data_IF_681827745934
#
_entry.id   IF_681827745934
#
_cell.length_a   1.000
_cell.length_b   1.000
_cell.length_c   1.000
_cell.angle_alpha   90.00
_cell.angle_beta   90.00
_cell.angle_gamma   90.00
#
_symmetry.space_group_name_H-M   'P 1'
#
loop_
_entity.id
_entity.type
_entity.pdbx_description
1 polymer ?
#
# COMPACT_ATOMS: atom_id res chain seq x y z
N UNK A 1 -31.56 52.18 -44.66
CA UNK A 1 -32.03 50.96 -45.08
C UNK A 1 -30.87 49.28 -45.21
N UNK A 2 -29.55 50.67 -45.63
CA UNK A 2 -28.51 49.51 -45.74
C UNK A 2 -27.63 48.75 -44.39
N UNK A 3 -28.00 49.88 -43.14
CA UNK A 3 -27.53 49.50 -41.62
C UNK A 3 -28.66 48.81 -41.22
N UNK A 4 -29.97 48.60 -41.37
CA UNK A 4 -30.95 47.78 -40.82
C UNK A 4 -30.83 46.35 -40.98
N UNK A 5 -30.49 45.95 -42.44
CA UNK A 5 -29.82 44.84 -42.36
C UNK A 5 -29.00 43.99 -42.64
N UNK A 6 -27.75 44.45 -41.73
CA UNK A 6 -27.12 44.09 -41.33
C UNK A 6 -26.98 43.47 -39.96
N UNK A 7 -27.92 44.33 -39.02
CA UNK A 7 -28.23 44.34 -37.43
C UNK A 7 -28.74 42.87 -37.27
N UNK A 8 -30.22 43.62 -38.44
CA UNK A 8 -30.69 41.98 -38.16
C UNK A 8 -30.29 40.49 -38.46
N UNK A 9 -29.31 40.37 -39.73
CA UNK A 9 -28.63 39.44 -40.05
C UNK A 9 -27.58 38.95 -38.60
N UNK A 10 -26.93 39.90 -37.85
CA UNK A 10 -25.73 39.29 -37.20
C UNK A 10 -26.47 38.50 -35.83
N UNK A 11 -28.28 39.72 -35.68
CA UNK A 11 -28.88 38.87 -34.53
C UNK A 11 -29.45 37.30 -34.69
N UNK A 12 -30.03 37.21 -35.84
CA UNK A 12 -30.19 35.94 -36.14
C UNK A 12 -29.75 35.02 -36.37
N UNK A 13 -28.04 35.44 -36.54
CA UNK A 13 -26.93 34.24 -36.41
C UNK A 13 -26.10 34.24 -34.94
N UNK A 14 -26.59 35.49 -33.76
CA UNK A 14 -26.60 34.87 -32.71
C UNK A 14 -27.67 33.97 -31.79
N UNK A 15 -28.45 33.92 -32.49
CA UNK A 15 -29.91 33.28 -31.71
C UNK A 15 -30.14 32.03 -32.41
N UNK A 16 -29.48 31.48 -33.68
CA UNK A 16 -28.81 30.48 -34.39
C UNK A 16 -28.10 29.52 -33.82
N UNK A 17 -26.70 30.18 -33.31
CA UNK A 17 -26.34 29.38 -32.30
C UNK A 17 -26.18 28.92 -31.12
N UNK A 18 -26.92 29.99 -30.65
CA UNK A 18 -27.39 29.59 -29.42
C UNK A 18 -28.77 28.34 -29.42
N UNK A 19 -28.74 28.07 -30.77
CA UNK A 19 -30.14 26.91 -30.78
C UNK A 19 -29.29 25.26 -30.48
N UNK A 20 -27.88 25.55 -30.62
CA UNK A 20 -27.42 24.52 -30.93
C UNK A 20 -26.50 23.51 -29.79
N UNK A 21 -26.36 24.42 -28.73
CA UNK A 21 -26.12 24.03 -27.44
C UNK A 21 -26.91 23.42 -26.33
N UNK A 22 -28.05 22.80 -27.03
CA UNK A 22 -28.59 22.01 -26.01
C UNK A 22 -27.83 21.14 -25.94
N UNK A 23 -26.48 20.81 -25.22
CA UNK A 23 -26.33 19.20 -24.54
C UNK A 23 -27.33 18.62 -23.84
N UNK A 24 -27.85 17.70 -24.28
CA UNK A 24 -28.81 16.77 -23.69
C UNK A 24 -28.40 16.70 -22.57
N UNK A 25 -28.31 17.18 -21.34
CA UNK A 25 -28.35 16.80 -20.41
C UNK A 25 -29.14 15.57 -20.25
N UNK A 26 -28.73 14.48 -20.04
CA UNK A 26 -29.68 13.17 -20.09
C UNK A 26 -30.13 13.47 -18.61
N UNK A 27 -31.11 13.51 -18.27
CA UNK A 27 -31.81 13.45 -17.06
C UNK A 27 -31.18 11.95 -16.24
N UNK A 28 -30.44 11.90 -15.97
CA UNK A 28 -29.66 10.83 -14.75
C UNK A 28 -30.29 11.25 -13.65
N UNK A 29 -31.59 9.87 -13.73
CA UNK A 29 -32.08 9.85 -12.27
C UNK A 29 -31.60 9.42 -11.60
N UNK A 30 -30.67 8.89 -11.49
CA UNK A 30 -29.71 7.89 -10.34
C UNK A 30 -28.33 7.88 -11.37
N UNK A 31 -27.15 7.89 -10.30
CA UNK A 31 -25.64 7.45 -10.95
C UNK A 31 -25.34 6.04 -11.39
N UNK A 32 -26.08 5.48 -11.05
CA UNK A 32 -26.69 3.89 -11.59
C UNK A 32 -26.87 4.03 -12.96
N UNK A 33 -27.67 4.85 -13.36
CA UNK A 33 -27.84 4.56 -14.53
C UNK A 33 -27.09 5.71 -15.69
N UNK A 34 -25.73 6.12 -15.20
CA UNK A 34 -24.42 6.70 -16.29
C UNK A 34 -23.93 5.08 -16.69
N UNK A 35 -24.05 5.00 -18.71
CA UNK A 35 -23.11 4.35 -19.64
C UNK A 35 -21.58 4.67 -18.59
N UNK A 36 -20.99 3.87 -18.08
CA UNK A 36 -19.40 3.84 -17.74
C UNK A 36 -18.80 3.48 -19.17
N UNK A 37 -18.29 4.28 -20.07
CA UNK A 37 -17.60 4.28 -21.13
C UNK A 37 -16.50 3.39 -20.80
N UNK A 38 -15.93 2.34 -21.70
CA UNK A 38 -14.83 1.47 -21.42
C UNK A 38 -13.72 2.34 -21.38
N UNK A 39 -12.43 2.21 -20.77
CA UNK A 39 -10.97 2.68 -20.80
C UNK A 39 -10.55 2.69 -21.96
N UNK A 40 -10.18 3.31 -22.61
CA UNK A 40 -9.41 3.58 -23.59
C UNK A 40 -7.82 3.71 -23.21
N UNK A 41 -7.59 3.69 -21.73
CA UNK A 41 -6.52 3.50 -21.07
C UNK A 41 -5.14 2.53 -21.82
N UNK A 42 -4.12 2.69 -21.95
CA UNK A 42 -3.14 1.80 -22.60
C UNK A 42 -1.70 1.89 -21.44
N UNK A 43 -1.38 0.90 -20.83
CA UNK A 43 -0.48 0.56 -20.00
C UNK A 43 1.12 1.29 -20.44
N UNK A 44 1.64 1.91 -20.05
CA UNK A 44 2.90 2.37 -20.65
C UNK A 44 3.49 1.48 -20.94
N UNK A 45 4.81 1.43 -21.61
CA UNK A 45 5.81 0.51 -22.09
C UNK A 45 7.04 0.61 -21.34
N UNK A 46 7.19 -0.46 -20.29
CA UNK A 46 8.44 -0.16 -19.27
C UNK A 46 9.69 0.09 -19.96
N UNK A 47 9.98 -0.95 -21.21
CA UNK A 47 11.20 -0.45 -21.78
C UNK A 47 11.42 1.21 -21.92
N UNK A 48 10.52 1.73 -21.94
CA UNK A 48 11.17 3.51 -22.51
C UNK A 48 11.23 4.19 -21.06
N UNK A 49 11.04 3.62 -19.96
CA UNK A 49 11.70 4.25 -18.29
C UNK A 49 12.65 3.19 -17.90
N UNK A 50 13.16 2.32 -18.49
CA UNK A 50 14.09 1.49 -17.65
C UNK A 50 15.35 1.79 -17.91
N UNK A 51 16.33 1.69 -16.88
CA UNK A 51 17.50 1.48 -17.02
C UNK A 51 18.31 0.84 -16.23
N UNK A 52 18.88 -0.35 -17.07
CA UNK A 52 20.16 -0.68 -16.85
C UNK A 52 21.30 -0.29 -16.46
N UNK A 53 21.83 -0.95 -15.61
CA UNK A 53 23.18 -0.62 -15.11
C UNK A 53 24.00 -2.04 -15.34
N UNK A 54 25.08 -1.66 -15.66
CA UNK A 54 26.11 -2.99 -15.49
C UNK A 54 26.38 -4.05 -14.90
N UNK A 55 26.37 -3.28 -13.30
CA UNK A 55 25.86 -4.32 -12.00
C UNK A 55 24.49 -4.97 -12.05
N UNK A 56 24.00 -4.63 -12.56
CA UNK A 56 22.99 -5.50 -12.80
C UNK A 56 21.60 -4.70 -11.85
N UNK A 57 21.81 -3.19 -11.57
CA UNK A 57 20.69 -2.53 -10.63
C UNK A 57 19.44 -2.56 -12.17
N UNK A 58 18.65 -2.04 -11.62
CA UNK A 58 17.58 -1.71 -12.57
C UNK A 58 17.07 -0.08 -11.52
N UNK A 59 16.59 0.89 -12.76
CA UNK A 59 15.86 1.86 -12.03
C UNK A 59 14.84 2.46 -13.24
N UNK A 60 13.78 3.18 -13.14
CA UNK A 60 13.10 3.49 -14.30
C UNK A 60 12.99 4.83 -13.78
N UNK A 61 12.67 5.66 -15.36
CA UNK A 61 13.03 6.87 -14.65
C UNK A 61 11.73 7.85 -15.98
N UNK A 62 11.22 8.62 -15.07
CA UNK A 62 9.57 9.28 -15.61
C UNK A 62 10.18 10.86 -15.32
N UNK A 63 9.54 11.63 -16.59
CA UNK A 63 9.78 12.91 -16.79
C UNK A 63 7.66 12.90 -16.39
N UNK A 64 7.69 14.04 -15.51
CA UNK A 64 6.80 15.14 -15.69
C UNK A 64 6.86 16.17 -15.16
N UNK A 65 6.32 17.00 -16.02
CA UNK A 65 6.76 18.33 -15.93
C UNK A 65 5.31 19.39 -15.51
N UNK A 66 4.41 18.64 -14.98
CA UNK A 66 3.12 19.23 -14.62
C UNK A 66 3.30 20.18 -13.36
N UNK A 67 4.05 19.97 -12.68
CA UNK A 67 4.57 20.64 -11.23
C UNK A 67 6.32 20.03 -11.20
N UNK A 68 6.68 21.78 -10.55
CA UNK A 68 8.07 21.68 -9.98
C UNK A 68 8.83 21.05 -9.06
N UNK A 69 8.43 19.59 -8.98
CA UNK A 69 9.16 18.74 -8.43
C UNK A 69 9.63 17.27 -8.71
N UNK A 70 10.51 17.00 -8.03
CA UNK A 70 11.33 15.41 -8.44
C UNK A 70 11.04 14.66 -7.09
N UNK A 71 10.90 13.33 -7.82
CA UNK A 71 10.72 11.98 -6.53
C UNK A 71 11.66 11.28 -6.97
N UNK A 72 12.48 10.90 -5.57
CA UNK A 72 13.48 9.58 -5.54
C UNK A 72 12.94 8.48 -4.69
N UNK A 73 12.77 7.50 -5.56
CA UNK A 73 12.53 5.81 -4.50
C UNK A 73 13.60 5.15 -4.69
N UNK A 74 14.05 4.38 -3.53
CA UNK A 74 14.66 3.20 -3.34
C UNK A 74 14.03 2.31 -2.91
N UNK A 75 13.94 1.17 -3.31
CA UNK A 75 13.12 -0.08 -2.97
C UNK A 75 14.58 -1.61 -2.65
N UNK A 76 14.29 -1.71 -1.75
CA UNK A 76 15.67 -2.77 -1.07
C UNK A 76 14.48 -4.16 -0.94
N UNK A 77 14.77 -5.57 -1.43
CA UNK A 77 14.20 -6.49 -1.46
C UNK A 77 14.77 -7.09 0.30
N UNK A 78 14.59 -6.10 1.31
CA UNK A 78 15.19 -7.27 2.38
C UNK A 78 14.12 -6.26 3.78
N UNK A 79 13.80 -6.75 4.55
CA UNK A 79 12.64 -6.38 5.62
C UNK A 79 12.88 -6.90 7.05
N UNK A 80 11.80 -6.96 7.67
CA UNK A 80 12.20 -7.18 9.29
C UNK A 80 12.50 -8.67 9.68
N UNK A 81 12.02 -9.53 8.28
CA UNK A 81 12.47 -11.20 8.63
C UNK A 81 14.02 -11.62 8.00
N UNK A 82 14.38 -10.39 7.45
CA UNK A 82 15.79 -10.98 6.73
C UNK A 82 16.53 -10.14 7.64
N UNK A 83 17.79 -11.26 7.24
CA UNK A 83 19.31 -10.92 8.63
C UNK A 83 19.25 -11.85 9.64
N UNK A 84 20.78 -12.12 9.96
CA UNK A 84 21.18 -12.72 11.06
C UNK A 84 21.20 -12.36 12.70
N UNK A 85 20.84 -10.94 12.43
CA UNK A 85 20.70 -10.66 14.00
C UNK A 85 19.19 -9.49 14.08
N UNK A 86 18.60 -9.61 15.00
CA UNK A 86 17.38 -9.64 15.19
C UNK A 86 17.57 -7.78 15.26
N UNK A 87 16.53 -6.97 15.08
CA UNK A 87 16.40 -5.63 14.70
C UNK A 87 17.89 -5.00 14.46
N UNK A 88 18.25 -5.73 13.15
CA UNK A 88 19.50 -5.23 12.38
C UNK A 88 18.70 -4.00 11.17
N UNK A 89 17.45 -4.74 10.82
CA UNK A 89 16.66 -4.00 9.69
C UNK A 89 16.13 -2.55 10.40
N UNK A 90 15.65 -2.74 11.77
CA UNK A 90 15.27 -1.28 12.60
C UNK A 90 16.38 -0.74 12.23
N UNK A 91 18.04 -1.13 12.90
CA UNK A 91 18.29 -0.20 13.26
C UNK A 91 19.41 0.37 11.82
N UNK A 92 19.15 -0.64 10.48
CA UNK A 92 19.60 0.48 9.73
C UNK A 92 18.06 1.22 9.03
N UNK A 93 17.17 0.96 9.13
CA UNK A 93 15.76 2.14 8.80
C UNK A 93 16.40 3.45 9.33
N UNK A 94 16.61 3.22 10.65
CA UNK A 94 17.51 4.63 11.59
C UNK A 94 18.20 5.52 10.97
N UNK A 95 19.37 4.55 10.41
CA UNK A 95 20.48 4.81 9.62
C UNK A 95 20.00 5.70 8.21
N UNK A 96 19.29 5.04 7.80
CA UNK A 96 18.70 5.67 6.45
C UNK A 96 17.90 7.57 7.21
N UNK A 97 17.57 6.75 8.07
CA UNK A 97 16.94 8.24 8.44
C UNK A 97 17.19 9.28 9.10
N UNK A 98 18.60 9.03 9.35
CA UNK A 98 19.99 9.42 10.01
C UNK A 98 20.52 10.25 8.74
N UNK A 99 20.58 9.78 7.25
CA UNK A 99 21.34 10.63 6.16
C UNK A 99 22.48 9.41 6.42
N UNK A 100 23.27 10.28 4.99
CA UNK A 100 24.70 9.37 4.18
C UNK A 100 25.44 9.97 6.01
N UNK A 101 26.95 8.60 5.51
CA UNK A 101 27.77 8.65 6.71
C UNK A 101 28.74 9.73 6.32
N UNK A 102 28.78 10.62 5.44
CA UNK A 102 29.75 12.20 5.46
C UNK A 102 29.15 13.04 5.99
N UNK A 103 28.10 13.03 6.52
CA UNK A 103 27.84 14.72 6.88
C UNK A 103 26.98 14.14 8.53
N UNK A 104 26.60 14.98 9.56
CA UNK A 104 26.25 14.75 10.31
C UNK A 104 24.57 14.54 10.36
N UNK A 105 24.15 13.85 11.19
CA UNK A 105 22.56 13.78 10.89
C UNK A 105 21.56 15.24 11.01
N UNK A 106 21.99 16.18 11.99
CA UNK A 106 21.81 17.22 12.44
C UNK A 106 22.27 18.26 10.59
N UNK A 107 23.11 18.14 10.24
CA UNK A 107 23.01 18.43 8.51
C UNK A 107 22.29 18.07 7.73
N UNK A 108 22.10 16.79 7.58
CA UNK A 108 21.42 16.09 6.75
C UNK A 108 19.65 16.56 6.97
N UNK A 109 19.52 16.71 8.07
CA UNK A 109 18.02 17.23 8.51
C UNK A 109 17.84 18.72 8.43
N UNK A 110 18.62 19.46 8.65
CA UNK A 110 18.69 21.17 8.13
C UNK A 110 18.57 21.33 6.44
N UNK A 111 19.87 20.45 5.87
CA UNK A 111 19.49 20.34 4.34
C UNK A 111 17.76 19.73 3.66
N UNK A 112 17.60 18.88 4.42
CA UNK A 112 16.03 18.21 3.80
C UNK A 112 15.13 19.65 4.81
N UNK A 113 15.05 20.27 5.45
CA UNK A 113 14.01 21.52 5.64
C UNK A 113 14.76 23.04 4.98
N UNK A 114 15.73 23.02 4.64
CA UNK A 114 15.79 24.10 3.44
C UNK A 114 15.30 23.83 2.24
N UNK A 115 15.50 22.29 1.87
CA UNK A 115 14.97 21.83 0.28
C UNK A 115 13.29 21.85 0.97
N UNK A 116 12.83 21.56 1.49
CA UNK A 116 11.44 21.65 2.19
C UNK A 116 10.99 20.21 1.85
N UNK A 117 11.99 19.42 1.80
CA UNK A 117 12.02 17.92 1.40
C UNK A 117 11.35 17.56 1.85
N UNK A 118 9.95 16.63 1.25
CA UNK A 118 9.30 15.31 2.03
C UNK A 118 10.23 14.25 2.19
N UNK A 119 11.17 13.49 3.09
CA UNK A 119 11.88 12.34 3.24
C UNK A 119 11.03 11.21 4.22
N UNK A 120 11.35 9.92 3.78
CA UNK A 120 10.51 9.25 4.56
C UNK A 120 11.54 7.85 4.36
N UNK A 121 11.61 6.81 5.13
CA UNK A 121 11.56 5.18 5.18
C UNK A 121 10.88 4.82 5.96
N UNK A 122 10.66 3.41 5.24
CA UNK A 122 9.41 2.52 5.91
C UNK A 122 10.19 0.99 5.28
N UNK A 123 10.04 0.33 6.73
CA UNK A 123 10.44 -0.67 7.13
C UNK A 123 9.32 -1.81 7.02
N UNK A 124 8.89 -2.74 6.19
CA UNK A 124 8.10 -3.60 6.12
C UNK A 124 8.43 -5.04 6.28
N UNK A 125 7.81 -5.88 6.62
CA UNK A 125 8.26 -7.51 6.65
C UNK A 125 9.21 -7.96 5.92
N UNK A 126 9.49 -7.28 4.56
CA UNK A 126 9.76 -8.37 2.98
C UNK A 126 10.75 -7.27 2.47
N UNK A 127 10.28 -5.71 3.05
CA UNK A 127 11.19 -5.14 2.24
C UNK A 127 11.48 -3.75 2.75
N UNK A 128 12.41 -2.69 2.19
CA UNK A 128 12.52 -1.59 2.75
C UNK A 128 12.16 -0.25 1.88
N UNK A 129 11.58 1.02 1.86
CA UNK A 129 11.33 1.72 1.15
C UNK A 129 11.67 3.22 1.87
N UNK A 130 12.82 3.88 0.80
CA UNK A 130 13.19 5.16 0.74
C UNK A 130 12.74 6.34 0.43
N UNK A 131 12.41 7.17 0.22
CA UNK A 131 11.99 8.08 -0.48
C UNK A 131 12.05 9.57 0.04
N UNK A 132 12.36 10.15 -1.21
CA UNK A 132 12.69 11.84 -1.09
C UNK A 132 11.51 12.73 -2.12
N UNK A 133 11.20 13.79 -2.10
CA UNK A 133 10.46 14.31 -2.68
C UNK A 133 11.23 15.97 -2.55
N UNK A 134 11.06 16.82 -3.50
CA UNK A 134 11.77 17.86 -3.47
C UNK A 134 11.54 18.37 -4.16
N UNK A 135 11.65 20.08 -4.34
CA UNK A 135 11.48 20.75 -5.84
C UNK A 135 12.66 20.75 -6.67
N UNK A 136 12.31 20.87 -8.03
CA UNK A 136 13.34 20.73 -9.13
C UNK A 136 14.50 21.57 -8.84
N UNK A 137 14.76 22.68 -8.26
CA UNK A 137 15.58 23.36 -7.72
C UNK A 137 16.55 22.83 -7.28
N UNK A 138 16.65 21.76 -6.22
CA UNK A 138 17.07 21.33 -5.58
C UNK A 138 17.34 19.74 -6.06
N UNK A 139 16.84 19.39 -7.07
CA UNK A 139 17.51 18.34 -7.63
C UNK A 139 18.72 17.75 -7.22
N UNK A 140 19.56 18.24 -7.72
CA UNK A 140 21.26 18.36 -7.76
C UNK A 140 21.75 17.89 -6.26
N UNK A 141 21.46 18.63 -5.07
CA UNK A 141 21.54 18.06 -4.06
C UNK A 141 21.22 16.82 -3.59
N UNK A 142 19.74 17.54 -3.15
CA UNK A 142 18.94 15.81 -3.39
C UNK A 142 18.91 14.30 -3.93
N UNK A 143 19.29 14.77 -5.10
CA UNK A 143 20.37 13.61 -5.69
C UNK A 143 21.43 12.87 -5.27
N UNK A 144 22.28 13.61 -4.96
CA UNK A 144 23.27 13.39 -4.24
C UNK A 144 23.20 12.61 -2.71
N UNK A 145 22.48 13.52 -1.94
CA UNK A 145 21.96 13.11 -0.36
C UNK A 145 21.26 11.65 -0.40
N UNK A 146 20.44 11.81 -1.74
CA UNK A 146 19.55 10.39 -1.83
C UNK A 146 20.22 9.38 -2.11
N UNK A 147 21.40 9.43 -2.70
CA UNK A 147 22.15 8.33 -3.72
C UNK A 147 23.11 7.78 -2.49
N UNK A 148 24.11 8.54 -1.67
CA UNK A 148 25.20 8.85 -0.45
C UNK A 148 23.97 8.44 0.52
N UNK A 149 23.30 8.05 1.02
CA UNK A 149 22.46 7.60 1.79
C UNK A 149 22.12 6.34 1.74
N UNK A 150 21.41 5.94 0.69
CA UNK A 150 21.45 5.01 0.10
C UNK A 150 22.80 3.81 0.08
N UNK A 151 23.63 4.29 -0.64
CA UNK A 151 24.99 3.58 -0.11
C UNK A 151 25.80 3.40 0.66
N UNK A 152 25.77 4.21 1.66
CA UNK A 152 26.49 4.46 2.76
C UNK A 152 25.94 5.54 3.75
N UNK A 153 25.13 4.58 4.42
CA UNK A 153 24.12 5.91 5.15
C UNK A 153 25.08 5.39 6.61
N UNK A 154 24.38 6.57 7.84
CA UNK A 154 25.40 7.15 8.65
C UNK A 154 24.79 5.91 9.60
N UNK A 155 25.46 4.61 10.09
CA UNK A 155 25.01 3.61 10.91
C UNK A 155 25.86 3.90 11.79
N UNK A 156 25.22 3.68 13.46
CA UNK A 156 25.89 4.12 14.73
C UNK A 156 25.00 3.80 16.06
N UNK A 157 25.77 3.34 16.77
CA UNK A 157 24.78 3.47 18.55
C UNK A 157 23.86 4.07 18.14
N UNK A 158 23.80 5.39 17.68
CA UNK A 158 22.67 5.73 17.82
C UNK A 158 21.48 5.58 17.56
N UNK A 159 21.51 5.13 16.13
CA UNK A 159 20.62 4.25 15.82
C UNK A 159 19.97 3.35 16.12
N UNK A 160 21.00 2.40 16.57
CA UNK A 160 20.57 1.21 17.62
C UNK A 160 19.50 1.83 19.13
N UNK A 161 20.16 2.09 19.41
CA UNK A 161 19.21 2.78 20.64
C UNK A 161 18.17 3.47 19.99
N UNK A 162 18.09 4.08 18.81
CA UNK A 162 16.39 4.82 18.65
C UNK A 162 15.63 3.52 17.24
N UNK A 163 16.18 2.72 17.38
CA UNK A 163 15.27 1.43 16.83
C UNK A 163 15.03 0.86 17.76
N UNK A 164 15.72 0.55 18.96
CA UNK A 164 15.03 -0.16 19.92
C UNK A 164 13.98 0.53 20.92
N UNK A 165 14.20 2.18 20.99
CA UNK A 165 13.40 2.85 21.32
C UNK A 165 11.53 2.82 20.82
N UNK A 166 11.94 2.50 19.96
CA UNK A 166 10.87 2.83 18.21
C UNK A 166 9.85 1.46 18.48
N UNK A 167 10.97 -0.24 18.17
CA UNK A 167 10.23 -1.14 18.26
C UNK A 167 10.09 -1.60 19.72
N UNK A 168 10.33 -1.05 21.09
CA UNK A 168 9.93 -1.35 21.79
C UNK A 168 8.63 -0.24 22.51
N UNK A 169 8.51 0.55 21.84
CA UNK A 169 7.29 1.22 22.47
C UNK A 169 5.22 0.53 22.58
N UNK A 170 5.51 0.33 23.78
CA UNK A 170 4.43 -0.06 24.17
C UNK A 170 2.99 0.09 23.91
N UNK A 171 2.18 0.24 23.52
CA UNK A 171 0.41 0.34 23.82
C UNK A 171 0.49 0.84 25.42
N UNK A 172 -0.08 2.47 25.23
CA UNK A 172 -0.49 3.56 26.71
C UNK A 172 -1.42 2.45 27.24
N UNK A 173 -1.30 1.93 28.91
CA UNK A 173 -2.49 1.50 29.53
C UNK A 173 -2.37 2.33 30.68
N UNK A 174 -4.10 2.28 31.20
CA UNK A 174 -4.13 3.09 32.46
C UNK A 174 -3.51 2.00 33.53
N UNK A 175 -3.55 2.25 34.93
CA UNK A 175 -3.40 1.74 36.39
C UNK A 175 -4.38 0.41 36.19
N UNK A 176 -5.54 0.43 35.31
CA UNK A 176 -6.55 -1.06 35.31
C UNK A 176 -6.15 -1.39 34.28
N UNK A 177 -5.44 -1.57 33.20
CA UNK A 177 -5.24 -1.93 32.07
C UNK A 177 -6.15 -1.30 30.90
N UNK A 178 -6.81 -0.24 31.16
CA UNK A 178 -7.28 0.34 29.53
C UNK A 178 -6.56 1.04 29.26
N UNK A 179 -6.51 0.90 27.50
CA UNK A 179 -6.03 1.37 26.52
C UNK A 179 -6.63 2.94 26.39
N UNK A 180 -5.27 3.73 27.00
CA UNK A 180 -6.30 5.25 26.63
C UNK A 180 -5.93 5.38 25.59
N UNK A 181 -5.58 5.22 24.31
CA UNK A 181 -5.09 5.79 23.07
C UNK A 181 -5.75 4.52 22.38
N UNK A 182 -7.07 3.92 22.44
CA UNK A 182 -7.39 2.86 21.66
C UNK A 182 -8.52 3.76 20.35
N UNK A 183 -7.65 2.96 19.02
CA UNK A 183 -8.10 3.52 17.68
C UNK A 183 -7.82 2.73 16.92
N UNK A 184 -7.99 2.31 16.10
CA UNK A 184 -8.04 1.22 14.50
C UNK A 184 -6.16 0.91 14.63
N UNK A 185 -5.04 1.36 14.80
CA UNK A 185 -3.86 0.85 14.28
C UNK A 185 -4.02 -0.20 15.64
N UNK A 186 -4.24 0.28 16.70
CA UNK A 186 -4.62 -0.43 17.98
C UNK A 186 -5.24 -1.95 17.90
N UNK A 187 -6.04 -1.69 17.23
CA UNK A 187 -7.10 -2.76 17.33
C UNK A 187 -6.44 -3.50 15.70
N UNK A 188 -5.62 -3.75 14.70
CA UNK A 188 -5.10 -4.02 13.65
C UNK A 188 -3.67 -4.54 14.37
N UNK A 189 -2.85 -4.00 15.65
CA UNK A 189 -1.69 -4.49 16.33
C UNK A 189 -1.80 -5.94 16.97
N UNK A 190 -3.18 -5.48 17.79
CA UNK A 190 -3.64 -6.98 18.89
C UNK A 190 -4.07 -7.82 17.72
N UNK A 191 -4.42 -7.64 16.51
CA UNK A 191 -4.90 -8.44 15.80
C UNK A 191 -4.01 -9.31 15.16
N UNK A 192 -2.75 -8.62 14.61
CA UNK A 192 -1.60 -9.12 14.25
C UNK A 192 -0.63 -9.96 15.21
N UNK A 193 -0.76 -9.13 16.40
CA UNK A 193 -0.46 -9.93 17.59
C UNK A 193 -0.78 -11.43 17.79
N UNK A 194 -2.05 -11.45 17.50
CA UNK A 194 -2.77 -13.20 18.13
C UNK A 194 -2.64 -14.08 16.44
N UNK A 195 -2.65 -13.45 15.66
CA UNK A 195 -2.85 -14.36 14.08
C UNK A 195 -1.04 -14.82 14.22
N UNK A 196 -0.59 -13.84 14.24
CA UNK A 196 1.08 -14.41 14.17
C UNK A 196 2.10 -14.76 15.13
N UNK A 197 1.37 -14.97 16.68
CA UNK A 197 1.46 -15.74 17.51
C UNK A 197 2.72 -16.80 17.16
N UNK A 198 4.14 -16.68 17.74
CA UNK A 198 5.17 -17.81 17.41
C UNK A 198 5.79 -17.63 15.89
N UNK A 199 4.95 -17.03 15.11
CA UNK A 199 5.34 -17.05 13.55
C UNK A 199 6.75 -15.45 13.66
N UNK A 200 7.90 -15.62 12.92
CA UNK A 200 8.70 -14.72 12.70
C UNK A 200 7.89 -13.41 12.37
N UNK A 201 6.72 -13.19 11.71
CA UNK A 201 6.15 -12.22 11.28
C UNK A 201 5.57 -11.24 12.47
N UNK A 202 5.20 -12.10 13.14
CA UNK A 202 4.87 -11.34 14.72
C UNK A 202 5.72 -11.35 15.63
N UNK A 203 6.83 -11.75 15.28
CA UNK A 203 7.91 -11.40 16.45
C UNK A 203 7.74 -9.90 17.04
N UNK A 204 7.82 -9.65 18.30
CA UNK A 204 8.25 -8.50 18.93
C UNK A 204 9.15 -8.46 18.83
N UNK A 205 9.78 -7.04 19.18
CA UNK A 205 11.55 -7.44 19.68
C UNK A 205 11.63 -6.45 20.75
N UNK A 206 12.34 -7.22 21.64
CA UNK A 206 12.44 -7.13 23.10
C UNK A 206 13.79 -6.05 23.25
N UNK A 207 14.10 -5.14 23.97
CA UNK A 207 15.47 -4.46 24.47
C UNK A 207 16.30 -5.21 24.66
N UNK A 208 16.22 -6.37 25.36
CA UNK A 208 17.77 -7.54 24.95
C UNK A 208 18.10 -7.68 23.37
N UNK A 209 17.00 -7.73 22.45
CA UNK A 209 17.43 -8.15 20.52
C UNK A 209 18.30 -7.38 20.57
N UNK A 210 18.65 -5.68 21.18
CA UNK A 210 19.29 -4.84 20.89
C UNK A 210 20.72 -4.25 21.50
N UNK A 211 20.37 -4.98 22.95
CA UNK A 211 21.81 -5.12 23.34
C UNK A 211 23.23 -5.67 22.76
N UNK A 212 22.68 -6.85 22.25
CA UNK A 212 23.75 -7.76 21.45
C UNK A 212 23.87 -7.28 20.01
N UNK A 213 23.40 -6.11 19.76
CA UNK A 213 23.42 -5.62 18.34
C UNK A 213 24.46 -4.54 18.38
N UNK A 214 25.29 -4.67 17.39
CA UNK A 214 26.41 -4.00 17.32
C UNK A 214 26.56 -2.84 15.67
N UNK A 215 27.17 -2.35 15.56
CA UNK A 215 27.38 -1.75 14.06
C UNK A 215 27.49 -2.31 13.18
N UNK A 216 28.33 -3.05 13.50
CA UNK A 216 29.10 -4.54 12.65
C UNK A 216 28.34 -4.80 11.81
N UNK A 217 27.38 -5.56 12.84
CA UNK A 217 25.76 -6.66 12.54
C UNK A 217 24.71 -5.92 11.40
N UNK A 218 24.82 -4.50 12.03
CA UNK A 218 23.93 -3.31 10.81
C UNK A 218 24.47 -3.39 9.96
N UNK A 219 26.25 -3.01 9.36
CA UNK A 219 26.85 -2.87 8.54
C UNK A 219 26.55 -4.13 7.56
N UNK A 220 27.03 -4.95 8.09
CA UNK A 220 26.69 -7.00 7.54
C UNK A 220 25.29 -6.80 7.02
N UNK A 221 23.99 -6.45 7.58
CA UNK A 221 22.51 -6.30 6.77
C UNK A 221 22.95 -5.47 5.57
N UNK A 222 23.38 -4.15 5.86
CA UNK A 222 23.23 -3.45 4.99
C UNK A 222 24.25 -4.05 3.59
N UNK A 223 25.52 -4.71 3.59
CA UNK A 223 26.45 -4.87 2.42
C UNK A 223 25.26 -6.27 1.86
N UNK A 224 24.97 -6.94 2.82
CA UNK A 224 24.51 -8.15 2.44
C UNK A 224 23.34 -7.78 1.22
N UNK A 225 22.25 -6.82 1.70
CA UNK A 225 21.35 -6.55 0.94
C UNK A 225 20.80 -5.31 0.31
N UNK A 226 21.71 -4.56 0.43
CA UNK A 226 22.05 -3.15 -0.58
C UNK A 226 22.91 -3.48 -1.55
N UNK A 227 22.12 -4.64 -2.32
CA UNK A 227 22.96 -4.91 -3.75
C UNK A 227 22.58 -4.51 -4.53
N UNK A 228 22.76 -4.44 -6.18
CA UNK A 228 22.56 -3.65 -7.09
C UNK A 228 21.26 -4.95 -7.60
N UNK A 229 21.18 -6.49 -7.70
CA UNK A 229 20.08 -7.18 -7.79
C UNK A 229 19.37 -7.38 -6.88
N UNK A 230 19.40 -6.81 -5.83
CA UNK A 230 18.43 -6.72 -4.82
C UNK A 230 17.85 -5.59 -4.38
N UNK A 231 17.58 -4.68 -5.51
CA UNK A 231 17.47 -3.45 -5.67
C UNK A 231 16.50 -2.77 -6.70
N UNK A 232 15.81 -1.55 -6.53
CA UNK A 232 15.52 -1.24 -7.57
C UNK A 232 15.32 0.72 -7.17
N UNK A 233 15.07 1.19 -8.36
CA UNK A 233 15.19 2.87 -8.06
C UNK A 233 14.35 2.76 -9.01
N UNK A 234 13.63 4.30 -8.54
CA UNK A 234 12.19 5.09 -9.31
C UNK A 234 12.38 6.37 -9.25
N UNK A 235 12.42 7.39 -10.21
CA UNK A 235 13.07 8.70 -10.33
C UNK A 235 11.86 9.53 -10.93
N UNK A 236 11.35 10.08 -10.51
CA UNK A 236 10.25 11.32 -11.47
C UNK A 236 10.09 12.36 -11.84
N UNK A 237 9.32 13.54 -12.11
CA UNK A 237 9.14 14.53 -11.80
C UNK A 237 9.46 15.64 -12.83
N UNK A 238 10.09 17.03 -12.62
CA UNK A 238 10.64 18.01 -13.68
C UNK A 238 11.88 17.84 -14.01
N UNK A 239 12.46 16.66 -14.28
CA UNK A 239 13.80 16.12 -14.73
C UNK A 239 14.15 16.11 -16.39
N UNK A 240 15.18 16.41 -16.45
CA UNK A 240 16.06 15.75 -17.65
C UNK A 240 16.52 14.92 -17.47
N UNK A 241 15.33 13.56 -18.52
CA UNK A 241 15.93 11.97 -18.19
C UNK A 241 17.59 11.75 -18.55
N UNK A 242 17.97 12.75 -19.75
CA UNK A 242 19.11 11.81 -19.71
C UNK A 242 20.36 12.28 -19.14
N UNK A 243 19.99 13.31 -18.06
CA UNK A 243 20.83 13.83 -17.05
C UNK A 243 20.57 13.29 -16.03
N UNK A 244 19.17 12.68 -15.54
CA UNK A 244 19.34 11.53 -14.58
C UNK A 244 20.08 10.46 -14.97
N UNK A 245 19.48 9.70 -16.11
CA UNK A 245 20.26 8.33 -16.37
C UNK A 245 21.87 8.76 -16.54
N UNK A 246 22.90 9.36 -16.23
CA UNK A 246 23.64 9.36 -16.61
C UNK A 246 24.75 9.86 -14.74
N UNK A 247 23.30 10.43 -14.57
CA UNK A 247 23.82 10.24 -12.62
C UNK A 247 23.59 9.06 -11.52
N UNK A 248 22.41 8.60 -12.30
CA UNK A 248 21.84 7.02 -12.00
C UNK A 248 23.24 5.89 -12.24
N UNK A 249 24.01 6.05 -13.24
CA UNK A 249 24.95 5.37 -13.70
C UNK A 249 26.14 5.90 -13.42
N UNK A 250 26.67 6.58 -12.84
CA UNK A 250 27.45 7.32 -11.92
C UNK A 250 27.53 6.59 -10.67
N UNK A 251 26.59 7.16 -10.12
CA UNK A 251 26.17 6.74 -8.74
C UNK A 251 26.31 5.74 -7.80
N UNK A 252 25.50 5.09 -8.67
CA UNK A 252 25.12 3.58 -7.93
C UNK A 252 26.18 2.28 -8.79
N UNK A 253 27.01 2.58 -9.94
CA UNK A 253 27.97 1.47 -10.41
C UNK A 253 28.89 1.17 -9.25
N UNK A 254 29.28 1.86 -8.15
CA UNK A 254 29.79 1.45 -7.05
C UNK A 254 28.89 -0.15 -6.37
N UNK A 255 27.57 0.26 -6.39
CA UNK A 255 27.18 -0.84 -5.60
C UNK A 255 27.34 -2.80 -5.93
N UNK A 256 27.83 -3.07 -5.33
CA UNK A 256 28.21 -4.59 -5.52
C UNK A 256 27.33 -5.69 -6.42
N UNK A 257 27.70 -6.02 -7.73
CA UNK A 257 26.89 -6.72 -8.37
C UNK A 257 26.83 -8.51 -7.98
N UNK A 258 25.48 -8.28 -6.79
CA UNK A 258 25.18 -9.50 -6.90
C UNK A 258 23.92 -9.92 -7.11
N UNK A 259 23.70 -11.34 -6.81
CA UNK A 259 21.93 -11.35 -6.96
C UNK A 259 21.38 -11.25 -5.44
N UNK A 260 20.39 -11.28 -5.75
CA UNK A 260 19.12 -11.05 -4.88
C UNK A 260 19.81 -12.53 -3.34
N UNK A 261 20.40 -12.37 -2.21
CA UNK A 261 20.48 -13.17 -1.27
C UNK A 261 19.30 -13.78 -1.24
N UNK A 262 19.63 -15.30 -0.51
CA UNK A 262 18.71 -16.63 -0.29
C UNK A 262 17.86 -15.83 1.00
N UNK A 263 16.17 -15.81 0.82
CA UNK A 263 15.89 -14.97 2.12
C UNK A 263 15.08 -16.29 3.23
N UNK A 264 15.19 -15.90 3.82
CA UNK A 264 14.61 -16.68 5.03
C UNK A 264 13.24 -16.80 4.71
N UNK A 265 12.90 -18.73 5.26
CA UNK A 265 11.76 -19.13 4.58
C UNK A 265 11.00 -18.86 5.54
N UNK A 266 9.90 -18.57 5.30
CA UNK A 266 8.40 -17.60 6.53
C UNK A 266 7.89 -19.14 6.67
N UNK A 267 7.87 -20.07 7.52
CA UNK A 267 6.54 -20.77 7.83
C UNK A 267 5.54 -20.24 8.02
N UNK A 268 4.49 -21.45 7.35
CA UNK A 268 3.17 -20.51 7.10
C UNK A 268 2.40 -21.03 8.55
N UNK A 269 1.50 -19.56 8.34
CA UNK A 269 0.85 -19.76 10.24
C UNK A 269 -0.30 -20.35 9.48
N UNK A 270 -0.61 -21.50 10.96
CA UNK A 270 -1.79 -22.32 11.29
C UNK A 270 -2.70 -21.74 11.74
N UNK A 271 -3.74 -21.86 10.67
CA UNK A 271 -5.45 -21.15 11.35
C UNK A 271 -5.97 -21.81 12.43
N UNK A 272 -6.41 -20.86 13.41
CA UNK A 272 -7.15 -21.04 15.15
C UNK A 272 -8.48 -21.21 14.79
N UNK A 273 -8.94 -21.97 16.02
CA UNK A 273 -10.38 -21.93 15.54
C UNK A 273 -11.01 -20.67 16.18
N UNK A 274 -11.95 -19.83 15.91
CA UNK A 274 -12.71 -18.65 16.25
C UNK A 274 -12.19 -18.35 17.14
N UNK A 275 -12.31 -17.30 17.70
CA UNK A 275 -12.10 -16.74 19.31
C UNK A 275 -12.26 -15.36 19.34
N UNK A 276 -12.74 -15.34 20.20
CA UNK A 276 -13.11 -12.93 20.86
C UNK A 276 -12.08 -12.85 21.70
N UNK A 277 -11.42 -11.45 21.37
CA UNK A 277 -10.32 -10.83 21.92
C UNK A 277 -10.68 -9.87 22.43
N UNK A 278 -10.99 -9.29 23.74
CA UNK A 278 -11.63 -7.89 24.37
C UNK A 278 -10.23 -7.44 24.79
N UNK A 279 -9.93 -6.49 24.40
CA UNK A 279 -9.13 -4.94 24.77
C UNK A 279 -9.74 -3.39 25.20
N UNK A 280 -10.22 -3.77 26.96
CA UNK A 280 -11.14 -2.42 27.44
C UNK A 280 -9.97 -1.14 27.10
N UNK A 281 -10.71 -0.01 26.23
CA UNK A 281 -10.25 1.22 25.67
C UNK A 281 -11.37 2.19 26.01
N UNK A 282 -10.70 3.47 26.53
CA UNK A 282 -11.53 4.71 27.12
C UNK A 282 -11.72 5.01 25.54
N UNK A 283 -12.89 5.24 24.81
CA UNK A 283 -13.18 6.14 23.81
C UNK A 283 -14.59 5.56 23.67
N UNK A 284 -14.91 7.17 22.65
CA UNK A 284 -16.38 6.93 22.47
C UNK A 284 -17.24 5.70 20.96
N UNK A 285 -15.92 4.92 20.60
CA UNK A 285 -16.18 3.90 19.74
C UNK A 285 -15.38 2.67 19.90
N UNK A 286 -16.37 1.58 19.82
CA UNK A 286 -15.65 0.02 19.97
C UNK A 286 -14.82 -0.60 17.92
N UNK A 287 -13.58 -0.52 18.33
CA UNK A 287 -13.31 -0.81 17.26
C UNK A 287 -13.27 -2.37 16.77
N UNK A 288 -13.68 -3.10 15.77
CA UNK A 288 -14.03 -4.21 15.73
C UNK A 288 -12.85 -4.77 14.13
N UNK A 289 -11.93 -5.46 14.25
CA UNK A 289 -11.43 -6.60 13.44
C UNK A 289 -11.43 -8.15 13.41
N UNK A 290 -12.07 -8.58 12.41
CA UNK A 290 -12.40 -9.48 12.20
C UNK A 290 -11.11 -10.28 11.19
N UNK A 291 -10.59 -11.88 11.46
CA UNK A 291 -10.14 -12.37 10.35
C UNK A 291 -9.47 -13.57 11.01
N UNK A 292 -8.69 -13.55 10.05
CA UNK A 292 -7.44 -14.85 10.51
C UNK A 292 -6.40 -14.80 9.40
N UNK A 293 -5.65 -15.90 9.31
CA UNK A 293 -4.17 -16.11 8.50
C UNK A 293 -4.59 -16.75 7.42
N UNK A 294 -3.32 -15.88 6.67
CA UNK A 294 -4.20 -16.40 4.88
C UNK A 294 -2.89 -16.71 4.99
N UNK A 295 -3.03 -18.15 3.93
CA UNK A 295 -2.26 -19.12 3.46
C UNK A 295 -1.74 -18.20 2.45
N UNK A 296 -0.23 -18.55 1.59
CA UNK A 296 -0.07 -18.20 0.47
C UNK A 296 -1.43 -18.34 -1.16
N UNK A 297 -2.31 -17.28 -1.49
CA UNK A 297 -3.30 -17.38 -2.63
C UNK A 297 -2.23 -18.05 -4.11
N UNK A 298 -2.65 -19.05 -4.31
CA UNK A 298 -2.44 -19.81 -5.93
C UNK A 298 -2.23 -18.05 -6.76
N UNK A 299 -1.00 -18.17 -7.45
CA UNK A 299 -1.26 -17.19 -8.34
C UNK A 299 -2.52 -16.71 -9.55
N UNK A 300 -2.72 -18.15 -9.94
CA UNK A 300 -4.35 -18.14 -10.74
C UNK A 300 -5.60 -18.08 -10.11
N UNK A 301 -5.22 -17.47 -8.88
CA UNK A 301 -6.58 -17.35 -7.69
C UNK A 301 -6.58 -16.11 -7.55
N UNK A 302 -5.32 -15.04 -7.54
CA UNK A 302 -4.99 -14.13 -6.99
C UNK A 302 -5.95 -12.86 -7.08
N UNK A 303 -6.23 -12.89 -8.71
CA UNK A 303 -7.27 -11.85 -9.47
C UNK A 303 -8.64 -12.00 -8.99
N UNK A 304 -8.89 -13.67 -8.50
CA UNK A 304 -10.23 -13.68 -8.53
C UNK A 304 -10.28 -13.63 -6.65
N UNK A 305 -9.95 -13.82 -6.11
CA UNK A 305 -9.87 -13.31 -4.71
C UNK A 305 -10.05 -11.91 -4.44
N UNK A 306 -9.18 -11.15 -5.36
CA UNK A 306 -8.78 -9.21 -5.67
C UNK A 306 -10.85 -9.15 -6.02
N UNK A 307 -10.96 -9.69 -6.75
CA UNK A 307 -12.47 -9.37 -7.20
C UNK A 307 -13.34 -9.70 -6.14
N UNK A 308 -13.38 -10.56 -5.44
CA UNK A 308 -14.34 -11.40 -4.37
C UNK A 308 -14.17 -9.88 -3.32
N UNK A 309 -13.34 -9.82 -2.69
CA UNK A 309 -13.00 -8.87 -1.77
C UNK A 309 -13.35 -7.52 -2.79
N UNK A 310 -13.34 -7.07 -3.50
CA UNK A 310 -13.75 -5.86 -4.20
C UNK A 310 -15.16 -5.71 -3.89
N UNK A 311 -15.80 -7.52 -4.14
CA UNK A 311 -17.74 -7.11 -4.09
C UNK A 311 -17.86 -6.95 -2.90
N UNK A 312 -17.07 -7.83 -1.54
CA UNK A 312 -17.34 -7.81 -0.57
C UNK A 312 -17.06 -6.62 0.36
N UNK A 313 -16.01 -5.92 0.57
CA UNK A 313 -15.43 -5.65 1.18
C UNK A 313 -14.64 -4.00 1.10
N UNK A 314 -13.69 -4.23 -0.34
CA UNK A 314 -12.77 -3.99 -0.88
C UNK A 314 -12.94 -2.59 -1.66
N UNK A 315 -14.39 -2.48 -2.35
CA UNK A 315 -14.65 -0.85 -2.81
C UNK A 315 -15.14 -0.32 -2.23
N UNK A 316 -15.20 0.26 -1.42
CA UNK A 316 -15.64 0.83 -0.64
C UNK A 316 -17.27 1.22 -0.52
N UNK A 317 -17.67 1.85 -0.86
CA UNK A 317 -19.01 2.51 -0.95
C UNK A 317 -20.20 2.05 -1.84
N UNK A 318 -19.68 0.81 -2.53
CA UNK A 318 -20.72 0.20 -3.51
C UNK A 318 -20.62 -1.49 -3.25
N UNK A 319 -19.82 -2.02 -1.45
CA UNK A 319 -19.26 -3.40 -1.41
C UNK A 319 -20.63 -3.82 -0.28
N UNK A 320 -21.12 -5.04 -0.37
CA UNK A 320 -22.32 -5.71 0.50
C UNK A 320 -21.95 -5.24 1.79
N UNK A 321 -20.19 -5.14 2.49
CA UNK A 321 -20.22 -5.21 4.14
C UNK A 321 -20.84 -3.53 3.98
N UNK A 322 -20.36 -2.20 2.86
CA UNK A 322 -20.50 -1.12 3.23
C UNK A 322 -22.33 -0.89 3.61
N UNK A 323 -22.91 -1.72 2.10
CA UNK A 323 -24.64 -1.37 2.09
C UNK A 323 -25.14 -1.87 3.18
N UNK A 324 -24.68 -3.16 3.92
CA UNK A 324 -25.53 -3.63 4.80
C UNK A 324 -24.83 -2.66 6.47
N UNK A 325 -23.89 -2.38 6.72
CA UNK A 325 -23.60 -2.02 7.73
C UNK A 325 -23.44 -0.29 7.91
N UNK A 326 -24.01 0.20 6.96
CA UNK A 326 -23.36 1.96 7.17
C UNK A 326 -25.26 2.39 6.27
N UNK A 327 -25.41 1.94 4.95
CA UNK A 327 -26.67 2.67 3.96
C UNK A 327 -27.57 1.52 4.80
N UNK A 328 -27.85 0.93 4.88
CA UNK A 328 -29.14 -0.06 5.54
C UNK A 328 -29.13 1.00 7.32
N UNK A 329 -28.35 0.71 8.09
CA UNK A 329 -28.41 0.29 9.19
C UNK A 329 -28.11 1.81 10.14
N UNK A 330 -27.11 2.57 8.97
CA UNK A 330 -26.37 3.96 9.64
C UNK A 330 -25.39 3.02 11.01
N UNK A 331 -24.68 1.92 11.40
CA UNK A 331 -24.04 1.43 12.21
C UNK A 331 -23.09 2.05 11.99
N UNK A 332 -21.88 2.48 11.12
CA UNK A 332 -20.67 2.74 10.93
C UNK A 332 -20.26 4.21 10.00
N UNK A 333 -19.19 4.60 9.75
CA UNK A 333 -19.00 5.35 8.78
C UNK A 333 -18.17 4.47 7.72
N UNK A 334 -17.31 2.80 8.24
CA UNK A 334 -16.35 2.75 7.26
C UNK A 334 -16.62 1.16 8.11
N UNK A 335 -16.66 0.45 6.91
CA UNK A 335 -16.53 -1.45 7.38
C UNK A 335 -15.74 -1.46 5.77
N UNK A 336 -14.32 -2.28 5.81
CA UNK A 336 -13.59 -2.54 4.66
C UNK A 336 -12.86 -3.80 5.16
N UNK A 337 -12.38 -4.37 3.56
CA UNK A 337 -11.68 -6.01 3.80
C UNK A 337 -10.51 -5.73 3.11
N UNK A 338 -9.70 -6.34 3.97
CA UNK A 338 -8.19 -5.76 3.43
C UNK A 338 -7.35 -7.42 3.28
N UNK A 339 -6.76 -7.56 2.27
CA UNK A 339 -6.11 -8.71 2.04
C UNK A 339 -4.23 -8.31 2.47
N UNK A 340 -3.71 -8.63 3.30
CA UNK A 340 -2.85 -7.88 3.62
C UNK A 340 -1.54 -9.12 2.79
N UNK A 341 0.14 -8.16 1.89
CA UNK A 341 0.87 -8.44 1.24
C UNK A 341 1.10 -9.95 1.19
N UNK A 342 1.36 -10.60 0.64
CA UNK A 342 1.72 -12.13 0.41
C UNK A 342 3.15 -12.15 -0.42
N UNK A 343 3.76 -11.61 -0.21
CA UNK A 343 4.78 -11.18 -1.14
C UNK A 343 5.72 -12.76 -1.40
N UNK A 344 5.99 -13.82 -0.37
CA UNK A 344 6.59 -15.01 0.02
C UNK A 344 5.84 -15.85 1.27
N UNK A 345 4.75 -15.78 1.56
CA UNK A 345 4.76 -16.23 2.61
C UNK A 345 3.27 -16.06 3.31
N UNK A 346 2.72 -16.64 4.47
CA UNK A 346 1.76 -16.10 5.24
C UNK A 346 1.33 -14.60 5.38
N UNK A 347 0.03 -14.42 4.71
CA UNK A 347 -0.36 -12.62 5.26
C UNK A 347 -1.95 -12.95 6.06
N UNK A 348 -2.62 -11.93 5.99
CA UNK A 348 -3.77 -11.95 6.56
C UNK A 348 -4.92 -11.53 5.80
N UNK A 349 -6.18 -12.22 6.18
CA UNK A 349 -7.48 -11.40 5.35
C UNK A 349 -8.26 -11.61 6.67
N UNK A 350 -9.00 -10.06 6.55
CA UNK A 350 -9.37 -8.95 7.58
C UNK A 350 -10.71 -8.13 7.56
N UNK A 351 -11.31 -7.60 7.85
CA UNK A 351 -12.41 -6.85 8.25
C UNK A 351 -12.26 -5.83 9.30
N UNK A 352 -12.23 -4.67 8.68
CA UNK A 352 -12.35 -3.68 9.72
C UNK A 352 -13.06 -2.96 9.66
N UNK A 353 -13.77 -2.28 11.11
CA UNK A 353 -14.86 -1.28 11.08
C UNK A 353 -15.16 -0.93 12.42
N UNK A 354 -15.47 0.34 12.64
CA UNK A 354 -16.20 0.60 14.16
C UNK A 354 -17.41 1.19 14.25
N UNK A 355 -17.96 1.17 15.84
CA UNK A 355 -19.19 1.39 15.66
C UNK A 355 -19.50 2.51 17.35
N UNK A 356 -20.37 2.98 17.57
CA UNK A 356 -20.91 2.90 18.61
C UNK A 356 -21.21 1.83 19.68
N UNK A 357 -21.10 2.06 20.71
CA UNK A 357 -20.91 0.78 21.60
C UNK A 357 -21.97 0.06 22.01
N UNK A 358 -23.40 0.89 21.91
CA UNK A 358 -24.25 0.18 21.91
C UNK A 358 -25.28 -0.37 20.79
N UNK A 359 -24.47 -0.26 19.56
CA UNK A 359 -24.60 -0.90 18.17
C UNK A 359 -23.90 -2.00 17.59
N UNK A 360 -22.66 -2.07 18.47
CA UNK A 360 -21.55 -3.06 18.21
C UNK A 360 -21.89 -4.78 17.64
N UNK A 361 -22.50 -4.57 18.41
CA UNK A 361 -22.92 -6.42 18.64
C UNK A 361 -23.89 -6.28 17.16
N UNK A 362 -24.60 -5.51 16.83
CA UNK A 362 -25.58 -5.44 15.43
C UNK A 362 -24.64 -5.27 14.24
N UNK A 363 -23.66 -4.75 14.20
CA UNK A 363 -22.32 -4.39 13.11
C UNK A 363 -21.71 -5.69 12.98
N UNK A 364 -21.46 -6.00 14.05
CA UNK A 364 -20.37 -7.39 14.13
C UNK A 364 -21.52 -8.67 12.89
N UNK A 365 -22.89 -8.97 13.63
CA UNK A 365 -23.41 -9.89 12.85
C UNK A 365 -24.11 -9.52 11.77
N UNK A 366 -24.21 -8.41 11.02
CA UNK A 366 -24.32 -7.84 9.67
C UNK A 366 -23.27 -7.86 8.98
N UNK A 367 -22.10 -7.91 9.40
CA UNK A 367 -20.81 -8.15 8.38
C UNK A 367 -20.83 -9.95 8.65
N UNK A 368 -21.28 -10.86 9.75
CA UNK A 368 -21.22 -11.77 9.82
C UNK A 368 -21.95 -12.56 8.55
N UNK A 369 -23.18 -11.85 8.38
CA UNK A 369 -24.04 -12.22 7.31
C UNK A 369 -23.64 -12.38 6.18
N UNK A 370 -23.39 -11.25 5.60
CA UNK A 370 -22.69 -10.52 4.15
C UNK A 370 -21.50 -11.50 4.35
N UNK A 371 -20.82 -12.00 5.07
CA UNK A 371 -19.74 -13.31 4.90
C UNK A 371 -20.37 -14.26 4.12
N UNK A 372 -21.52 -15.05 5.43
CA UNK A 372 -21.59 -16.34 5.00
C UNK A 372 -22.38 -16.06 3.77
N UNK A 373 -23.11 -14.88 3.33
CA UNK A 373 -24.00 -14.66 2.40
C UNK A 373 -22.81 -14.96 1.01
N UNK A 374 -21.91 -14.55 0.91
CA UNK A 374 -21.08 -14.63 -0.18
C UNK A 374 -20.80 -15.95 -0.64
N UNK A 375 -20.28 -16.69 0.57
CA UNK A 375 -20.14 -17.87 0.90
C UNK A 375 -20.96 -19.06 -0.11
N UNK A 376 -22.21 -18.79 -0.02
CA UNK A 376 -23.44 -19.44 -0.41
C UNK A 376 -24.34 -19.13 -1.63
N UNK A 377 -23.86 -17.80 -1.91
CA UNK A 377 -24.58 -17.10 -2.85
C UNK A 377 -23.92 -16.63 -4.14
N UNK A 378 -24.47 -17.02 -5.24
CA UNK A 378 -23.85 -16.48 -6.69
C UNK A 378 -23.79 -14.75 -6.60
N UNK A 379 -22.70 -13.88 -6.72
CA UNK A 379 -22.95 -12.71 -6.78
C UNK A 379 -23.47 -11.87 -8.49
N UNK A 380 -24.42 -11.12 -8.12
CA UNK A 380 -24.88 -10.09 -9.32
C UNK A 380 -24.28 -10.11 -10.97
N UNK A 381 -24.69 -10.23 -11.85
CA UNK A 381 -23.97 -9.72 -12.77
C UNK A 381 -23.56 -7.85 -12.56
N UNK A 382 -24.32 -7.40 -12.08
CA UNK A 382 -23.95 -5.77 -11.72
C UNK A 382 -22.53 -5.70 -10.72
N UNK A 383 -22.73 -6.73 -9.26
CA UNK A 383 -21.53 -6.69 -9.01
C UNK A 383 -20.19 -6.86 -9.80
N UNK A 384 -20.45 -7.92 -10.52
CA UNK A 384 -19.45 -8.38 -11.13
C UNK A 384 -18.86 -7.34 -12.06
N UNK A 385 -19.83 -7.00 -12.41
CA UNK A 385 -19.70 -5.71 -13.76
C UNK A 385 -18.90 -4.74 -13.04
N UNK A 386 -19.30 -3.81 -12.05
CA UNK A 386 -19.01 -3.00 -11.11
C UNK A 386 -17.18 -3.57 -10.75
N UNK A 387 -16.84 -4.45 -10.27
CA UNK A 387 -15.58 -4.97 -9.73
C UNK A 387 -14.59 -5.04 -11.24
N UNK A 388 -15.23 -5.76 -12.17
CA UNK A 388 -14.41 -5.61 -13.54
C UNK A 388 -13.78 -4.47 -13.80
N UNK A 389 -14.94 -3.31 -13.94
CA UNK A 389 -14.48 -2.07 -14.20
C UNK A 389 -13.50 -1.63 -13.54
N UNK A 390 -14.14 -1.39 -11.99
CA UNK A 390 -13.53 -1.06 -11.30
C UNK A 390 -11.85 -1.11 -10.85
N UNK A 391 -11.47 -2.55 -10.93
CA UNK A 391 -9.98 -3.18 -10.84
C UNK A 391 -9.36 -3.16 -11.90
N UNK A 392 -10.01 -3.82 -13.41
CA UNK A 392 -9.10 -3.28 -14.71
C UNK A 392 -8.90 -2.02 -15.35
N UNK A 393 -9.87 -1.08 -14.92
CA UNK A 393 -9.70 0.20 -15.90
C UNK A 393 -9.58 0.92 -14.27
N UNK A 394 -9.84 1.71 -13.48
CA UNK A 394 -10.09 2.39 -12.84
C UNK A 394 -9.01 2.45 -11.34
N UNK A 395 -8.81 1.05 -10.96
CA UNK A 395 -7.40 1.36 -10.17
C UNK A 395 -5.96 0.82 -10.91
N UNK A 396 -6.29 0.46 -12.19
CA UNK A 396 -5.27 0.07 -12.83
C UNK A 396 -4.63 1.28 -13.52
N UNK A 397 -5.74 2.22 -14.05
CA UNK A 397 -5.12 3.62 -14.52
C UNK A 397 -4.32 4.13 -13.44
N UNK A 398 -4.79 4.33 -12.28
CA UNK A 398 -4.29 4.72 -10.71
C UNK A 398 -2.58 4.23 -10.91
N UNK A 399 -1.79 2.90 -11.19
CA UNK A 399 -0.58 2.91 -11.12
C UNK A 399 -0.03 3.22 -12.35
N UNK A 400 -0.39 3.88 -13.19
CA UNK A 400 0.25 4.75 -14.54
C UNK A 400 -0.49 6.29 -14.98
N UNK A 401 -1.11 6.82 -13.57
CA UNK A 401 -1.55 8.31 -14.33
C UNK A 401 -0.81 8.94 -13.92
N UNK A 402 0.38 9.23 -13.27
CA UNK A 402 1.27 10.28 -13.67
C UNK A 402 2.44 9.57 -13.92
N UNK A 403 4.01 10.47 -13.65
CA UNK A 403 4.88 9.87 -14.36
C UNK A 403 5.96 8.95 -12.50
N UNK A 404 5.48 9.42 -11.82
CA UNK A 404 5.82 9.04 -10.13
C UNK A 404 4.97 7.80 -10.04
N UNK A 405 3.74 7.38 -9.96
CA UNK A 405 3.06 6.13 -10.16
C UNK A 405 3.65 5.60 -11.01
N UNK A 406 3.73 5.39 -12.45
CA UNK A 406 4.47 4.60 -13.39
C UNK A 406 5.75 4.20 -13.39
N UNK A 407 6.95 5.20 -12.66
CA UNK A 407 8.16 4.42 -12.60
C UNK A 407 8.10 3.84 -11.18
N UNK A 408 7.29 4.14 -9.53
CA UNK A 408 7.39 3.70 -8.70
C UNK A 408 6.49 1.96 -9.09
N UNK A 409 5.75 2.04 -9.69
CA UNK A 409 4.67 1.14 -10.08
C UNK A 409 5.69 -0.26 -11.03
N UNK A 410 6.59 0.32 -11.70
CA UNK A 410 7.40 -0.52 -13.01
C UNK A 410 8.71 -0.74 -11.70
N UNK A 411 9.54 -0.23 -10.76
CA UNK A 411 10.54 -0.38 -9.88
C UNK A 411 9.97 -1.51 -8.62
N UNK A 412 8.37 -1.54 -8.54
CA UNK A 412 8.08 -2.37 -7.14
C UNK A 412 7.60 -3.82 -8.17
N UNK A 413 7.20 -3.87 -9.62
CA UNK A 413 6.49 -5.13 -10.11
C UNK A 413 8.10 -6.05 -10.33
N UNK A 414 9.56 -5.05 -10.95
CA UNK A 414 10.55 -5.67 -10.90
C UNK A 414 11.13 -6.17 -9.70
N UNK A 415 10.81 -5.64 -8.74
CA UNK A 415 11.28 -6.03 -7.48
C UNK A 415 10.19 -7.31 -7.45
N UNK A 416 9.13 -7.08 -7.17
CA UNK A 416 8.61 -8.28 -6.60
C UNK A 416 8.72 -9.68 -7.59
N UNK A 417 8.85 -9.53 -8.72
CA UNK A 417 8.71 -10.48 -9.52
C UNK A 417 9.20 -10.77 -10.48
N UNK A 418 10.62 -9.68 -10.88
CA UNK A 418 11.51 -9.76 -11.67
C UNK A 418 11.24 -9.67 -13.05
N UNK A 419 10.15 -9.27 -13.47
CA UNK A 419 9.69 -9.14 -14.59
C UNK A 419 8.49 -8.33 -14.71
N UNK A 420 8.25 -7.34 -15.50
CA UNK A 420 6.93 -6.59 -15.92
C UNK A 420 5.43 -7.44 -16.38
N UNK A 421 5.16 -8.61 -15.99
CA UNK A 421 4.31 -9.60 -17.22
C UNK A 421 3.00 -9.54 -16.05
N UNK A 422 3.27 -9.05 -14.73
CA UNK A 422 1.84 -9.37 -13.70
C UNK A 422 0.77 -7.78 -14.20
N UNK A 423 1.26 -6.70 -14.22
CA UNK A 423 0.92 -6.01 -14.91
C UNK A 423 0.05 -6.10 -15.92
N UNK A 424 0.79 -6.32 -17.06
CA UNK A 424 0.49 -6.55 -18.01
C UNK A 424 -0.76 -7.30 -18.47
N UNK A 425 -0.75 -8.41 -18.20
CA UNK A 425 -2.29 -9.05 -17.97
C UNK A 425 -2.84 -9.05 -16.79
N UNK A 426 -2.57 -8.45 -16.12
CA UNK A 426 -4.07 -8.05 -14.87
C UNK A 426 -5.24 -7.59 -15.35
N UNK A 427 -5.61 -6.60 -16.06
CA UNK A 427 -6.97 -6.11 -16.84
C UNK A 427 -7.34 -7.34 -17.32
N UNK A 428 -7.13 -8.28 -18.23
CA UNK A 428 -7.64 -9.50 -19.08
C UNK A 428 -7.99 -10.78 -17.25
N UNK A 429 -6.95 -10.80 -16.79
CA UNK A 429 -7.32 -12.00 -15.18
C UNK A 429 -8.63 -11.12 -14.63
N UNK A 430 -8.39 -9.97 -14.32
CA UNK A 430 -10.05 -9.57 -14.16
C UNK A 430 -10.97 -9.44 -14.61
N UNK A 431 -10.94 -9.55 -16.04
CA UNK A 431 -12.12 -9.72 -17.08
C UNK A 431 -12.33 -10.96 -17.40
N UNK A 432 -11.42 -11.99 -17.05
CA UNK A 432 -11.27 -13.65 -17.17
C UNK A 432 -12.74 -13.90 -15.86
N UNK A 433 -12.46 -13.49 -14.62
CA UNK A 433 -13.11 -14.12 -13.19
C UNK A 433 -14.05 -13.82 -13.95
N UNK A 434 -14.85 -15.44 -13.59
CA UNK A 434 -16.49 -15.35 -13.17
C UNK A 434 -17.26 -15.81 -11.82
N UNK A 435 -18.66 -15.35 -11.60
CA UNK A 435 -19.35 -15.31 -10.55
C UNK A 435 -18.83 -16.82 -10.00
N UNK A 436 -18.57 -18.07 -10.69
CA UNK A 436 -18.85 -19.27 -10.32
C UNK A 436 -16.53 -19.44 -9.63
N UNK A 437 -16.00 -18.35 -9.92
CA UNK A 437 -14.65 -18.15 -9.12
C UNK A 437 -14.85 -17.30 -7.83
N UNK A 438 -15.64 -16.32 -8.37
CA UNK A 438 -15.83 -15.56 -7.03
C UNK A 438 -16.65 -16.43 -5.96
N UNK A 439 -17.70 -17.24 -6.22
CA UNK A 439 -18.04 -18.32 -5.23
C UNK A 439 -17.08 -19.64 -4.55
N UNK A 440 -16.13 -20.33 -5.18
CA UNK A 440 -15.02 -20.61 -5.12
C UNK A 440 -14.25 -20.32 -4.53
N UNK A 441 -13.29 -18.91 -5.00
CA UNK A 441 -12.11 -18.62 -3.67
C UNK A 441 -12.88 -18.03 -2.43
N UNK A 442 -14.25 -17.34 -2.79
CA UNK A 442 -14.76 -17.08 -0.98
C UNK A 442 -14.72 -18.07 -0.33
N UNK A 443 -14.96 -19.58 -0.67
CA UNK A 443 -14.90 -20.69 0.21
C UNK A 443 -13.84 -21.59 0.36
N UNK A 444 -12.75 -21.20 -0.60
CA UNK A 444 -11.20 -21.61 -0.51
C UNK A 444 -10.82 -21.15 0.47
N UNK A 445 -10.53 -19.73 0.69
CA UNK A 445 -9.77 -18.67 1.02
C UNK A 445 -10.19 -17.87 2.06
N UNK A 446 -11.67 -17.71 1.98
CA UNK A 446 -12.35 -17.08 3.64
C UNK A 446 -12.33 -18.37 4.89
N UNK A 447 -12.40 -18.20 5.83
CA UNK A 447 -12.66 -19.78 6.90
C UNK A 447 -13.66 -18.27 7.85
N UNK A 448 -14.54 -18.27 8.54
CA UNK A 448 -15.25 -17.93 8.93
C UNK A 448 -14.95 -18.63 10.34
N UNK A 449 -14.66 -19.66 10.53
CA UNK A 449 -14.41 -20.95 11.83
C UNK A 449 -13.54 -20.72 12.26
N UNK A 450 -12.66 -19.97 11.70
CA UNK A 450 -11.11 -19.74 11.91
C UNK A 450 -11.03 -18.27 12.36
N UNK A 451 -11.77 -17.08 12.45
CA UNK A 451 -12.05 -15.92 12.53
C UNK A 451 -11.08 -15.46 14.15
N UNK A 452 -10.54 -14.59 13.96
CA UNK A 452 -10.29 -14.06 15.44
C UNK A 452 -10.62 -12.78 15.12
N UNK A 453 -11.41 -12.24 16.31
CA UNK A 453 -12.52 -11.26 16.72
C UNK A 453 -11.60 -10.29 17.22
N UNK A 454 -11.46 -9.13 17.41
CA UNK A 454 -10.51 -8.39 18.11
C UNK A 454 -11.95 -7.33 18.25
N UNK A 455 -12.00 -6.96 19.86
CA UNK A 455 -12.61 -5.88 20.08
C UNK A 455 -11.87 -4.91 20.84
N UNK A 456 -11.72 -3.34 20.27
CA UNK A 456 -11.09 -2.29 21.38
C UNK A 456 -12.30 -1.32 21.66
N UNK A 457 -12.27 -1.40 23.19
CA UNK A 457 -13.38 -0.22 23.40
C UNK A 457 -14.07 -0.81 24.64
N UNK A 458 -14.82 -0.56 24.59
CA UNK A 458 -16.51 -1.36 25.66
C UNK A 458 -17.04 -2.74 25.68
N UNK A 459 -16.87 -3.03 27.17
CA UNK A 459 -16.87 -4.68 26.86
C UNK A 459 -18.86 -5.26 26.29
N UNK A 460 -18.22 -5.68 25.31
CA UNK A 460 -19.79 -6.38 24.30
C UNK A 460 -19.75 -7.38 24.04
N UNK A 461 -20.74 -8.18 24.96
CA UNK A 461 -20.87 -10.13 24.20
C UNK A 461 -21.17 -9.99 22.91
N UNK A 462 -20.37 -10.50 22.10
CA UNK A 462 -20.32 -11.06 20.63
C UNK A 462 -20.97 -12.24 20.61
N UNK A 463 -20.68 -13.35 21.37
CA UNK A 463 -20.94 -14.27 21.35
C UNK A 463 -22.84 -14.92 21.51
#
# INVERSE_FOLDING_TARGET
MKHLLKTSCLILSLLALSLNTQVLAQDLTHPRDMEIPKSKFKRPDPAKYQVSLKNGLVAYVAKEDQVPLVSFSAFIKAGKIDGLKEGAAEALTEAFLAGPKNISSTAFKAALKRMTAKYSVKLHNKWIEINLNVPTEDLEEAFKLFSATVISPNITEANIKAAARKATKDIKVDKNGVIIDGSSSVAVSKFHDIILKGNILGKKLLSSDFEDLSTKDVESFHTTYVVAGNMTIAVSGDINEKGIRKKLKAQFSSLINKTSPNRRNVPKVKRQKKQYHYFPADKLQTWVVIGHPLAPVDFKDETAFEVMNYILAGGHFWTRMFIETRDKYGLTNDASGYIEDQWDGSGSYSFHSSSRHDVTKQLYDNIMSVIYEIQKESVSDEELMIAHNALADGVYEMKFKDGNTTARSFAIEKLRYGNHNHSKSYPARVRSVTKKDVLRVANEYMHPDAFQVIIVGEHINLQ
#
